data_IF_922174769776
#
_entry.id   IF_922174769776
#
_cell.length_a   1.000
_cell.length_b   1.000
_cell.length_c   1.000
_cell.angle_alpha   90.00
_cell.angle_beta   90.00
_cell.angle_gamma   90.00
#
_symmetry.space_group_name_H-M   'P 1'
#
loop_
_entity.id
_entity.type
_entity.pdbx_description
1 polymer ?
#
# COMPACT_ATOMS: atom_id res chain seq x y z
N UNK A 1 41.61 32.51 5.36
CA UNK A 1 40.87 31.31 5.86
C UNK A 1 39.83 30.48 5.42
N UNK A 2 40.44 29.16 5.06
CA UNK A 2 39.43 28.87 3.95
C UNK A 2 38.04 28.34 4.78
N UNK A 3 37.13 28.30 4.71
CA UNK A 3 36.01 27.89 4.84
C UNK A 3 35.47 26.82 3.92
N UNK A 4 35.97 25.38 4.82
CA UNK A 4 35.42 23.92 3.79
C UNK A 4 33.53 23.93 4.38
N UNK A 5 33.19 24.55 3.07
CA UNK A 5 31.33 24.24 3.78
C UNK A 5 31.56 22.64 3.71
N UNK A 6 31.11 21.67 4.64
CA UNK A 6 30.69 20.77 4.61
C UNK A 6 29.55 20.49 3.85
N UNK A 7 29.93 19.62 2.34
CA UNK A 7 28.72 19.26 1.89
C UNK A 7 28.06 17.89 2.73
N UNK A 8 26.76 18.00 3.31
CA UNK A 8 26.37 16.96 3.97
C UNK A 8 25.40 16.57 2.58
N UNK A 9 25.95 15.77 1.71
CA UNK A 9 25.65 14.33 1.24
C UNK A 9 24.48 13.78 2.11
N UNK A 10 23.58 13.75 2.03
CA UNK A 10 22.11 12.69 2.41
C UNK A 10 22.00 12.07 1.22
N UNK A 11 23.47 11.04 1.89
CA UNK A 11 22.65 9.40 0.74
C UNK A 11 21.46 9.25 1.08
N UNK A 12 20.11 9.70 0.52
CA UNK A 12 18.91 8.97 1.27
C UNK A 12 18.90 7.87 0.76
N UNK A 13 18.94 6.78 1.51
CA UNK A 13 19.20 5.43 1.56
C UNK A 13 17.68 5.12 0.97
N UNK A 14 18.10 4.66 -0.59
CA UNK A 14 17.32 4.16 -1.52
C UNK A 14 16.42 2.73 -0.73
N UNK A 15 15.59 3.18 0.39
CA UNK A 15 14.73 2.24 0.47
C UNK A 15 13.49 1.64 -0.95
N UNK A 16 14.01 0.45 -0.99
CA UNK A 16 12.78 -0.14 -1.63
C UNK A 16 12.14 -0.44 -0.92
N UNK A 17 11.14 0.41 -0.76
CA UNK A 17 9.61 0.04 -0.05
C UNK A 17 9.02 -0.97 -1.24
N UNK A 18 8.36 -2.23 -0.44
CA UNK A 18 7.64 -3.25 -0.79
C UNK A 18 6.62 -3.14 -0.14
N UNK A 19 5.57 -3.02 -1.26
CA UNK A 19 3.98 -3.36 -0.25
C UNK A 19 2.70 -4.20 -1.13
N UNK A 20 2.30 -4.71 -0.45
CA UNK A 20 0.63 -5.79 -0.41
C UNK A 20 -0.01 -4.79 -0.78
N UNK A 21 -0.95 -4.70 -2.28
CA UNK A 21 -2.23 -3.89 -1.58
C UNK A 21 -3.65 -5.05 -1.94
N UNK A 22 -3.90 -5.04 -0.55
CA UNK A 22 -4.83 -6.34 -0.50
C UNK A 22 -6.24 -6.01 -0.44
N UNK A 23 -7.27 -6.70 -0.83
CA UNK A 23 -8.86 -7.02 -0.84
C UNK A 23 -8.55 -7.48 0.92
N UNK A 24 -9.11 -6.35 1.61
CA UNK A 24 -9.62 -7.61 3.34
C UNK A 24 -11.17 -7.18 3.34
N UNK A 25 -11.83 -8.21 3.98
CA UNK A 25 -13.43 -8.64 3.90
C UNK A 25 -13.28 -9.17 5.14
N UNK A 26 -14.04 -8.01 5.89
CA UNK A 26 -13.95 -8.47 8.08
C UNK A 26 -15.64 -8.77 7.79
N UNK A 27 -15.87 -10.01 8.53
CA UNK A 27 -16.86 -10.13 8.94
C UNK A 27 -17.36 -9.83 10.20
N UNK A 28 -18.03 -9.75 10.60
CA UNK A 28 -18.62 -9.61 12.68
C UNK A 28 -19.79 -9.67 12.75
N UNK A 29 -20.08 -10.36 13.79
CA UNK A 29 -20.96 -11.22 14.43
C UNK A 29 -21.67 -9.76 14.92
N UNK A 30 -22.80 -9.38 14.70
CA UNK A 30 -24.10 -8.15 15.48
C UNK A 30 -24.39 -8.96 16.27
N UNK A 31 -24.68 -8.89 17.18
CA UNK A 31 -25.40 -9.41 18.06
C UNK A 31 -26.69 -9.50 18.25
N UNK A 32 -27.33 -10.72 17.00
CA UNK A 32 -28.85 -10.90 16.58
C UNK A 32 -28.30 -11.83 15.39
N UNK A 33 -27.69 -12.99 15.62
CA UNK A 33 -27.72 -13.93 14.29
C UNK A 33 -27.48 -13.32 12.52
N UNK A 34 -27.08 -12.32 12.64
CA UNK A 34 -26.77 -11.62 11.45
C UNK A 34 -25.03 -11.27 11.87
N UNK A 35 -24.51 -11.81 10.70
CA UNK A 35 -23.22 -11.12 9.97
C UNK A 35 -23.17 -10.14 9.36
N UNK A 36 -22.44 -9.64 9.67
CA UNK A 36 -21.96 -7.75 9.36
C UNK A 36 -20.83 -7.80 8.11
N UNK A 37 -20.77 -7.95 6.80
CA UNK A 37 -19.54 -8.30 5.62
C UNK A 37 -18.93 -6.52 5.34
N UNK A 38 -18.23 -6.12 5.85
CA UNK A 38 -17.39 -5.35 5.36
C UNK A 38 -16.41 -5.40 4.03
N UNK A 39 -16.24 -5.09 2.91
CA UNK A 39 -14.75 -4.64 2.29
C UNK A 39 -13.86 -3.50 2.21
N UNK A 40 -12.84 -3.89 2.31
CA UNK A 40 -12.31 -2.48 2.74
C UNK A 40 -10.88 -2.77 1.57
N UNK A 41 -9.89 -1.71 0.84
CA UNK A 41 -8.54 -1.86 0.55
C UNK A 41 -7.81 -1.02 1.38
N UNK A 42 -6.17 -2.28 1.57
CA UNK A 42 -5.37 -1.70 2.67
C UNK A 42 -4.31 -2.12 1.38
N UNK A 43 -3.17 -1.48 1.98
CA UNK A 43 -1.58 -1.47 1.77
C UNK A 43 -0.91 -2.28 3.05
N UNK A 44 -0.28 -2.77 2.85
CA UNK A 44 0.80 -3.41 3.80
C UNK A 44 2.07 -3.38 3.32
N UNK A 45 3.12 -3.29 3.85
CA UNK A 45 4.80 -3.31 3.81
C UNK A 45 4.89 -4.76 3.64
N UNK A 46 5.62 -4.95 2.86
CA UNK A 46 6.04 -6.97 2.33
C UNK A 46 6.59 -7.35 3.13
N UNK A 47 7.86 -6.93 4.39
CA UNK A 47 7.68 -7.40 5.23
C UNK A 47 7.20 -7.75 6.25
N UNK A 48 5.84 -7.38 6.59
CA UNK A 48 4.45 -7.08 7.14
C UNK A 48 3.41 -7.33 6.97
N UNK A 49 3.48 -8.41 5.71
CA UNK A 49 1.77 -8.98 5.39
C UNK A 49 1.83 -9.84 6.23
N UNK A 50 1.32 -9.49 7.46
CA UNK A 50 0.37 -10.20 8.55
C UNK A 50 -0.35 -9.71 8.86
N UNK A 51 -1.22 -10.72 9.58
CA UNK A 51 -3.01 -10.54 10.74
C UNK A 51 -3.04 -8.65 11.15
N UNK A 52 -1.13 -9.04 11.75
CA UNK A 52 -1.46 -7.18 12.77
C UNK A 52 -1.49 -5.88 11.64
N UNK A 53 -0.96 -6.23 10.10
CA UNK A 53 -1.41 -5.17 9.63
C UNK A 53 -2.81 -5.20 8.74
N UNK A 54 -3.26 -6.13 8.39
CA UNK A 54 -4.72 -5.77 8.22
C UNK A 54 -5.80 -5.78 8.61
N UNK A 55 -5.39 -6.83 10.05
CA UNK A 55 -6.94 -6.62 11.01
C UNK A 55 -6.65 -5.90 11.69
N UNK A 56 -5.47 -5.24 12.75
CA UNK A 56 -5.41 -4.13 13.68
C UNK A 56 -5.37 -3.08 13.47
N UNK A 57 -4.98 -2.93 11.72
CA UNK A 57 -4.60 -1.39 10.80
C UNK A 57 -2.99 -1.35 11.34
N UNK A 58 -2.09 -1.83 11.63
CA UNK A 58 -1.25 -1.78 12.22
C UNK A 58 0.00 -1.45 10.99
N UNK A 59 0.58 -0.09 11.03
CA UNK A 59 1.73 0.18 9.91
C UNK A 59 0.63 -0.23 8.20
N UNK A 60 -0.82 -0.51 8.61
CA UNK A 60 -1.33 -0.38 6.99
C UNK A 60 -1.84 0.77 6.53
N UNK A 61 -1.59 0.87 5.11
CA UNK A 61 -2.26 2.48 4.46
C UNK A 61 -3.88 1.99 4.05
N UNK A 62 -4.25 2.85 4.04
CA UNK A 62 -5.46 3.03 2.89
C UNK A 62 -5.36 2.97 1.53
N UNK A 63 -6.52 2.48 1.04
CA UNK A 63 -6.22 2.55 -0.15
C UNK A 63 -7.67 2.95 -0.88
N UNK A 64 -7.93 4.02 -1.78
CA UNK A 64 -8.97 4.86 -2.02
C UNK A 64 -9.33 3.84 -3.66
N UNK A 65 -10.11 3.58 -3.94
CA UNK A 65 -10.46 3.34 -5.34
C UNK A 65 -11.58 3.95 -5.92
N UNK A 66 -12.42 5.24 -5.77
CA UNK A 66 -13.07 6.01 -5.80
C UNK A 66 -14.25 5.18 -6.79
N UNK A 67 -14.83 4.61 -6.00
CA UNK A 67 -15.95 3.67 -6.23
C UNK A 67 -15.28 2.92 -7.50
N UNK A 68 -14.20 2.69 -8.12
CA UNK A 68 -13.88 1.33 -9.20
C UNK A 68 -13.30 -0.12 -8.74
N UNK A 69 -13.10 -0.66 -9.19
CA UNK A 69 -12.15 -1.85 -8.91
C UNK A 69 -10.66 -1.87 -8.96
N UNK A 70 -10.22 -2.61 -8.04
CA UNK A 70 -8.78 -2.66 -7.82
C UNK A 70 -8.10 -3.35 -8.89
N UNK A 71 -6.94 -2.17 -9.34
CA UNK A 71 -6.06 -3.25 -10.61
C UNK A 71 -6.41 -3.08 -11.95
N UNK A 72 -7.93 -2.24 -11.86
CA UNK A 72 -9.03 -2.22 -13.55
C UNK A 72 -8.81 -0.97 -13.64
N UNK A 73 -9.35 0.11 -12.62
CA UNK A 73 -9.54 1.41 -12.70
C UNK A 73 -8.17 2.00 -11.08
N UNK A 74 -8.18 3.62 -11.65
CA UNK A 74 -7.24 4.00 -11.18
C UNK A 74 -7.41 4.18 -9.52
N UNK A 75 -6.50 4.36 -9.13
CA UNK A 75 -6.77 4.33 -6.98
C UNK A 75 -5.52 5.24 -6.54
N UNK A 76 -5.96 5.31 -5.55
CA UNK A 76 -4.61 6.01 -4.65
C UNK A 76 -4.63 5.50 -3.47
N UNK A 77 -3.03 5.24 -2.79
CA UNK A 77 -2.91 4.96 -1.59
C UNK A 77 -2.14 5.53 -0.88
N UNK A 78 -2.46 5.89 0.20
CA UNK A 78 -2.42 7.09 1.40
C UNK A 78 -0.89 6.98 1.36
N UNK A 79 0.24 7.30 2.17
CA UNK A 79 1.52 7.84 2.73
C UNK A 79 1.71 6.49 3.56
N UNK A 80 3.30 6.22 3.05
CA UNK A 80 3.45 4.93 3.65
C UNK A 80 5.22 5.12 3.59
N UNK A 81 5.01 4.57 4.70
CA UNK A 81 6.90 4.62 4.79
C UNK A 81 7.52 5.34 4.48
N UNK A 82 7.03 6.51 4.56
CA UNK A 82 8.06 7.72 4.31
C UNK A 82 8.00 8.10 2.92
N UNK A 83 6.88 7.60 1.89
CA UNK A 83 6.79 7.83 0.80
C UNK A 83 4.90 8.66 1.11
N UNK A 84 5.48 9.53 0.21
CA UNK A 84 4.30 10.33 0.12
C UNK A 84 2.60 9.55 -0.69
N UNK A 85 1.33 10.41 -0.88
CA UNK A 85 0.72 9.67 -1.35
C UNK A 85 0.77 9.25 -3.05
N UNK A 86 0.36 7.66 -3.08
CA UNK A 86 1.21 7.38 -4.68
C UNK A 86 -0.46 7.11 -5.31
N UNK A 87 -0.30 7.16 -6.41
CA UNK A 87 -2.05 7.21 -7.63
C UNK A 87 -1.27 5.56 -8.46
N UNK A 88 -1.91 5.02 -8.62
CA UNK A 88 -2.01 3.86 -9.71
C UNK A 88 -2.77 3.78 -10.64
N UNK A 89 -2.22 3.72 -11.50
CA UNK A 89 -2.98 3.11 -13.26
C UNK A 89 -2.57 1.90 -13.77
N UNK A 90 -3.71 1.29 -14.20
CA UNK A 90 -3.60 -0.04 -14.86
C UNK A 90 -2.43 -0.19 -16.42
N UNK A 91 -1.53 -0.84 -16.14
CA UNK A 91 -0.71 -1.07 -17.87
C UNK A 91 -0.58 -2.10 -17.96
N UNK A 92 -0.79 -2.62 -19.02
CA UNK A 92 -0.63 -3.91 -19.62
C UNK A 92 -0.33 -5.29 -19.00
N UNK A 93 -1.08 -5.55 -18.15
CA UNK A 93 -1.05 -6.77 -17.12
C UNK A 93 -0.38 -6.19 -15.68
N UNK A 94 -0.26 -5.26 -15.49
CA UNK A 94 0.52 -4.33 -14.20
C UNK A 94 -0.32 -3.18 -13.96
N UNK A 95 0.34 -2.52 -12.76
CA UNK A 95 0.30 -1.10 -12.36
C UNK A 95 1.33 0.03 -12.23
N UNK A 96 1.22 1.23 -12.84
CA UNK A 96 2.29 2.17 -13.01
C UNK A 96 1.76 3.39 -11.68
N UNK A 97 2.80 3.24 -10.77
CA UNK A 97 2.55 4.01 -9.60
C UNK A 97 3.20 5.44 -9.82
N UNK A 98 2.75 6.31 -9.45
CA UNK A 98 3.33 7.78 -9.49
C UNK A 98 3.01 8.48 -8.23
N UNK A 99 3.76 9.37 -7.98
CA UNK A 99 3.81 10.52 -6.52
C UNK A 99 2.87 11.17 -6.55
N UNK A 100 1.93 11.58 -5.58
CA UNK A 100 1.35 12.92 -6.27
C UNK A 100 1.73 14.00 -6.03
N UNK A 101 1.45 14.46 -6.86
CA UNK A 101 2.09 16.05 -7.03
C UNK A 101 3.49 15.96 -7.78
N UNK A 102 4.12 14.38 -8.19
CA UNK A 102 4.73 14.54 -8.40
C UNK A 102 5.44 14.70 -10.21
N UNK A 103 6.40 14.65 -10.74
CA UNK A 103 7.37 14.96 -11.89
C UNK A 103 6.51 13.84 -12.99
N UNK A 104 5.65 13.68 -13.13
CA UNK A 104 5.03 12.62 -13.66
C UNK A 104 5.96 11.19 -13.98
N UNK A 105 7.32 11.10 -13.40
CA UNK A 105 7.52 10.08 -13.17
C UNK A 105 6.95 8.38 -12.68
N UNK A 106 7.70 7.48 -13.34
CA UNK A 106 7.06 5.80 -12.46
C UNK A 106 8.18 6.26 -11.50
N UNK A 107 7.15 5.67 -10.29
CA UNK A 107 8.50 5.39 -9.37
C UNK A 107 7.83 4.18 -8.63
N UNK A 108 6.71 3.00 -9.10
CA UNK A 108 5.96 2.14 -8.68
C UNK A 108 6.08 1.44 -9.56
N UNK A 109 6.06 -0.33 -9.57
CA UNK A 109 5.07 -1.07 -10.43
C UNK A 109 4.93 -2.04 -9.51
N UNK A 110 3.49 -2.12 -10.15
CA UNK A 110 3.00 -3.50 -9.50
C UNK A 110 2.44 -4.73 -10.19
N UNK A 111 2.32 -5.81 -9.82
CA UNK A 111 2.18 -7.16 -11.06
C UNK A 111 1.34 -8.04 -9.67
N UNK A 112 0.24 -8.63 -10.54
CA UNK A 112 -1.35 -9.54 -9.97
C UNK A 112 -0.29 -10.43 -8.85
N UNK A 113 -1.28 -10.60 -7.72
CA UNK A 113 -0.51 -11.72 -6.86
C UNK A 113 -1.74 -12.24 -6.57
N UNK A 114 -1.62 -13.36 -5.87
CA UNK A 114 -2.95 -14.47 -5.24
C UNK A 114 -3.01 -14.87 -4.11
N UNK A 115 -2.37 -14.10 -2.99
CA UNK A 115 -1.68 -15.18 -1.90
C UNK A 115 -3.00 -14.67 -1.29
N UNK A 116 -3.40 -15.14 -0.10
CA UNK A 116 -4.69 -14.75 0.82
C UNK A 116 -4.42 -15.26 2.29
N UNK A 117 -4.91 -14.97 3.46
CA UNK A 117 -4.58 -15.40 4.91
C UNK A 117 -5.42 -14.90 5.27
N UNK A 118 -6.21 -16.07 6.53
CA UNK A 118 -7.53 -15.81 7.15
C UNK A 118 -7.17 -15.31 8.78
N UNK A 119 -7.40 -14.00 9.34
CA UNK A 119 -7.14 -13.69 10.12
C UNK A 119 -8.40 -13.43 11.35
N UNK A 120 -7.60 -13.81 12.73
CA UNK A 120 -8.70 -13.76 13.71
C UNK A 120 -8.86 -12.49 14.38
N UNK A 121 -9.85 -11.77 14.32
CA UNK A 121 -10.47 -10.51 15.11
C UNK A 121 -11.16 -10.76 16.60
N UNK A 122 -11.21 -9.74 17.63
CA UNK A 122 -12.27 -9.95 18.82
C UNK A 122 -13.51 -10.15 18.65
N UNK A 123 -14.19 -9.53 17.73
CA UNK A 123 -15.63 -9.97 17.09
C UNK A 123 -16.21 -10.74 15.60
N UNK A 124 -14.85 -11.22 15.06
CA UNK A 124 -15.09 -11.89 13.61
C UNK A 124 -14.10 -12.38 13.02
N UNK A 125 -14.02 -12.77 11.76
CA UNK A 125 -13.16 -12.75 10.57
C UNK A 125 -12.28 -11.97 10.18
N UNK A 126 -11.58 -11.72 9.42
CA UNK A 126 -10.82 -11.22 8.23
C UNK A 126 -10.33 -11.79 7.07
N UNK A 127 -10.84 -11.89 6.00
CA UNK A 127 -10.18 -12.59 4.83
C UNK A 127 -9.36 -11.97 4.45
N UNK A 128 -8.34 -11.61 3.82
CA UNK A 128 -7.07 -11.35 3.28
C UNK A 128 -6.81 -11.92 1.46
N UNK A 129 -7.01 -11.03 0.36
CA UNK A 129 -6.99 -11.42 -0.80
C UNK A 129 -5.43 -10.32 -1.20
N UNK A 130 -4.33 -10.74 -1.46
CA UNK A 130 -3.14 -10.48 -1.62
C UNK A 130 -3.65 -10.06 -3.48
N UNK A 131 -3.54 -8.58 -3.85
CA UNK A 131 -3.82 -8.59 -5.38
C UNK A 131 -2.94 -8.53 -5.99
N UNK A 132 -2.38 -7.22 -4.91
CA UNK A 132 -0.81 -6.77 -6.21
C UNK A 132 0.37 -6.84 -5.25
N UNK A 133 0.95 -7.01 -5.56
CA UNK A 133 2.69 -6.86 -5.18
C UNK A 133 3.41 -5.84 -5.87
N UNK A 134 3.59 -4.75 -5.09
CA UNK A 134 5.01 -3.43 -5.50
C UNK A 134 6.14 -3.77 -5.54
N UNK A 135 6.59 -3.26 -6.29
CA UNK A 135 7.76 -2.76 -6.46
C UNK A 135 8.38 -1.42 -6.20
N UNK A 136 9.03 -0.92 -5.78
CA UNK A 136 8.86 0.12 -6.08
C UNK A 136 10.69 0.75 -6.64
N UNK A 137 9.98 1.09 -7.66
CA UNK A 137 11.96 1.35 -8.52
C UNK A 137 12.73 2.69 -7.40
N UNK A 138 13.75 2.47 -6.45
CA UNK A 138 14.47 3.06 -6.08
C UNK A 138 14.56 4.63 -6.87
N UNK A 139 13.71 5.50 -6.75
CA UNK A 139 13.65 6.91 -7.31
C UNK A 139 12.88 7.82 -6.51
N UNK A 140 12.35 7.32 -5.24
CA UNK A 140 11.95 8.43 -4.36
C UNK A 140 13.00 9.38 -4.13
N UNK A 141 13.28 10.61 -4.97
CA UNK A 141 14.24 11.66 -4.75
C UNK A 141 13.31 12.24 -3.57
N UNK A 142 14.27 12.16 -2.05
CA UNK A 142 13.03 13.06 -1.39
C UNK A 142 12.90 14.59 -1.70
N UNK A 143 11.34 14.87 -1.98
CA UNK A 143 11.09 16.17 -1.56
C UNK A 143 11.15 16.82 0.01
N UNK A 144 12.04 17.02 0.21
CA UNK A 144 12.21 18.38 1.35
C UNK A 144 11.37 18.81 1.92
#
# INVERSE_FOLDING_TARGET
MRLLSLAALSLASLVNANFHISTVTNTFVTGGSSDDTQTLYKTCPSNYWNCDCYANNDRAGDVNTYGGDLGSSFFSVSPMCGVGQMNFYANNGGLDGYLNGGDGSVIANCYSNSATKNCVIVDGDCFVEDSFVEWMRGKLKGTS
#
